data_IF_973678923035
#
_entry.id   IF_973678923035
#
_cell.length_a   1.000
_cell.length_b   1.000
_cell.length_c   1.000
_cell.angle_alpha   90.00
_cell.angle_beta   90.00
_cell.angle_gamma   90.00
#
_symmetry.space_group_name_H-M   'P 1'
#
loop_
_entity.id
_entity.type
_entity.pdbx_description
1 polymer ?
#
# COMPACT_ATOMS: atom_id res chain seq x y z
N UNK A 1 -35.53 7.71 16.13
CA UNK A 1 -34.92 8.88 16.13
C UNK A 1 -34.02 9.09 14.91
N UNK A 2 -34.60 8.93 13.06
CA UNK A 2 -33.80 9.21 12.30
C UNK A 2 -32.78 10.72 12.20
N UNK A 3 -31.32 10.57 12.56
CA UNK A 3 -30.82 11.51 12.46
C UNK A 3 -30.42 11.81 10.70
N UNK A 4 -31.00 12.60 9.88
CA UNK A 4 -30.79 13.06 8.63
C UNK A 4 -29.63 13.76 8.90
N UNK A 5 -28.63 13.16 8.65
CA UNK A 5 -26.84 13.97 8.18
C UNK A 5 -27.09 14.31 7.10
N UNK A 6 -26.79 15.71 6.60
CA UNK A 6 -26.97 16.64 5.48
C UNK A 6 -25.32 16.40 5.11
N UNK A 7 -24.72 14.76 4.85
CA UNK A 7 -23.72 15.12 4.09
C UNK A 7 -23.62 15.74 2.87
N UNK A 8 -23.00 16.77 2.51
CA UNK A 8 -22.65 17.77 0.84
C UNK A 8 -21.72 16.51 0.28
N UNK A 9 -22.47 15.88 -0.05
CA UNK A 9 -21.99 14.67 -1.49
C UNK A 9 -21.94 15.85 -3.02
N UNK A 10 -20.35 16.60 -3.00
CA UNK A 10 -20.43 16.61 -4.08
C UNK A 10 -20.37 16.18 -5.07
N UNK A 11 -21.07 15.14 -5.62
CA UNK A 11 -21.47 13.89 -6.91
C UNK A 11 -20.78 15.38 -7.78
N UNK A 12 -19.25 14.34 -8.45
CA UNK A 12 -18.38 15.39 -8.98
C UNK A 12 -18.90 16.11 -10.07
N UNK A 13 -19.45 17.20 -10.81
CA UNK A 13 -19.33 18.30 -11.78
C UNK A 13 -18.87 17.73 -12.81
N UNK A 14 -17.93 16.74 -13.26
CA UNK A 14 -16.56 16.42 -14.02
C UNK A 14 -16.82 15.64 -15.12
N UNK A 15 -17.10 16.51 -15.94
CA UNK A 15 -17.17 15.59 -17.59
C UNK A 15 -15.93 14.77 -17.63
N UNK A 16 -15.66 13.55 -17.79
CA UNK A 16 -14.63 12.65 -18.28
C UNK A 16 -14.45 13.29 -19.82
N UNK A 17 -13.29 13.38 -20.52
CA UNK A 17 -13.30 13.89 -21.92
C UNK A 17 -12.69 12.37 -22.13
N UNK A 18 -13.09 11.64 -22.71
CA UNK A 18 -12.63 10.55 -23.47
C UNK A 18 -11.70 11.28 -24.70
N UNK A 19 -10.56 11.00 -24.88
CA UNK A 19 -9.53 11.39 -25.49
C UNK A 19 -9.33 11.39 -27.05
N UNK A 20 -10.35 10.73 -27.56
CA UNK A 20 -10.80 10.22 -28.79
C UNK A 20 -11.56 11.64 -29.36
N UNK A 21 -10.95 12.01 -30.54
CA UNK A 21 -11.47 12.81 -31.34
C UNK A 21 -12.28 12.25 -32.22
N UNK A 22 -13.72 12.88 -32.10
CA UNK A 22 -14.35 12.87 -33.08
C UNK A 22 -13.91 13.00 -34.53
N UNK A 23 -14.15 11.43 -35.25
CA UNK A 23 -13.65 11.53 -36.73
C UNK A 23 -14.45 12.62 -37.44
N UNK A 24 -15.57 13.12 -37.57
CA UNK A 24 -16.91 13.87 -37.72
C UNK A 24 -16.52 15.42 -37.54
N UNK A 25 -15.75 15.55 -36.29
CA UNK A 25 -15.98 16.82 -35.78
C UNK A 25 -14.76 16.57 -34.95
N UNK A 26 -13.59 17.59 -36.00
CA UNK A 26 -12.30 17.53 -35.50
C UNK A 26 -11.76 18.95 -34.42
N UNK A 27 -13.16 19.50 -33.75
CA UNK A 27 -12.54 20.22 -32.72
C UNK A 27 -13.65 20.18 -31.52
N UNK A 28 -14.35 19.13 -31.67
CA UNK A 28 -15.23 19.08 -30.73
C UNK A 28 -14.77 17.44 -29.87
N UNK A 29 -14.54 17.53 -28.39
CA UNK A 29 -14.66 16.23 -27.93
C UNK A 29 -15.56 15.92 -27.11
N UNK A 30 -16.00 14.79 -27.56
CA UNK A 30 -17.38 14.12 -26.97
C UNK A 30 -17.31 14.48 -25.36
N UNK A 31 -18.04 14.83 -24.27
CA UNK A 31 -18.01 14.71 -23.22
C UNK A 31 -19.19 14.05 -22.99
N UNK A 32 -18.33 11.97 -22.56
CA UNK A 32 -19.02 11.61 -21.63
C UNK A 32 -19.44 11.73 -20.15
N UNK A 33 -20.82 11.29 -20.27
CA UNK A 33 -20.95 11.76 -18.43
C UNK A 33 -20.58 10.34 -17.78
N UNK A 34 -20.19 10.75 -16.31
CA UNK A 34 -19.49 9.48 -15.72
C UNK A 34 -20.17 8.64 -15.57
N UNK A 35 -19.92 7.50 -16.28
CA UNK A 35 -20.58 5.97 -16.04
C UNK A 35 -20.44 5.48 -14.75
N UNK A 36 -21.20 5.14 -14.06
CA UNK A 36 -21.34 4.78 -12.37
C UNK A 36 -20.67 3.49 -12.97
N UNK A 37 -19.24 3.34 -11.85
CA UNK A 37 -18.06 2.66 -12.01
C UNK A 37 -18.62 1.21 -11.04
N UNK A 38 -19.52 0.01 -11.58
CA UNK A 38 -19.77 -0.93 -10.54
C UNK A 38 -18.56 -1.96 -10.57
N UNK A 39 -18.06 -1.87 -9.71
CA UNK A 39 -17.21 -2.65 -8.85
C UNK A 39 -17.54 -3.88 -8.00
N UNK A 40 -18.04 -5.06 -8.19
CA UNK A 40 -18.07 -5.97 -7.84
C UNK A 40 -17.56 -6.12 -6.53
N UNK A 41 -17.67 -6.69 -4.98
CA UNK A 41 -16.72 -6.54 -4.00
C UNK A 41 -16.22 -5.98 -3.64
N UNK A 42 -16.08 -4.78 -3.97
CA UNK A 42 -15.29 -3.68 -3.28
C UNK A 42 -15.45 -3.96 -1.43
N UNK A 43 -14.20 -3.67 -1.10
CA UNK A 43 -13.97 -4.09 0.47
C UNK A 43 -14.78 -2.65 1.23
N UNK A 44 -15.70 -2.56 1.94
CA UNK A 44 -16.29 -1.66 2.71
C UNK A 44 -16.41 -2.16 4.11
N UNK A 45 -16.24 -0.87 4.60
CA UNK A 45 -16.23 -0.94 6.45
C UNK A 45 -17.74 -0.93 6.59
N UNK A 46 -18.13 -1.88 7.58
CA UNK A 46 -19.21 -1.70 8.16
C UNK A 46 -19.39 -1.95 9.73
N UNK A 47 -19.85 -0.72 10.52
CA UNK A 47 -19.90 -1.15 12.04
C UNK A 47 -21.54 -1.10 12.27
N UNK A 48 -22.04 -1.78 13.51
CA UNK A 48 -23.51 -2.15 13.49
C UNK A 48 -23.53 -0.90 15.12
N UNK A 49 -22.53 -0.40 15.30
CA UNK A 49 -22.62 0.74 16.53
C UNK A 49 -22.59 2.10 15.74
N UNK A 50 -23.90 2.83 15.82
CA UNK A 50 -24.49 4.25 15.44
C UNK A 50 -23.34 5.07 15.58
N UNK A 51 -22.67 5.14 16.24
CA UNK A 51 -21.20 6.36 16.95
C UNK A 51 -20.71 6.14 16.43
N UNK A 52 -20.04 5.07 15.49
CA UNK A 52 -18.78 5.25 14.70
C UNK A 52 -18.95 4.63 13.22
N UNK A 53 -20.32 4.86 12.86
CA UNK A 53 -20.65 4.74 11.15
C UNK A 53 -20.36 6.13 10.40
N UNK A 54 -20.22 7.19 11.20
CA UNK A 54 -19.28 8.02 10.82
C UNK A 54 -17.88 8.18 10.55
N UNK A 55 -17.13 7.98 11.24
CA UNK A 55 -15.96 7.14 11.02
C UNK A 55 -15.82 6.21 9.71
N UNK A 56 -16.55 4.94 9.90
CA UNK A 56 -16.74 4.14 8.73
C UNK A 56 -16.89 4.51 7.07
N UNK A 57 -17.62 5.83 7.11
CA UNK A 57 -17.90 6.62 5.84
C UNK A 57 -17.33 7.02 5.60
N UNK A 58 -15.85 7.87 6.64
CA UNK A 58 -15.01 8.58 5.99
C UNK A 58 -13.79 7.62 5.41
N UNK A 59 -14.02 6.25 6.22
CA UNK A 59 -12.30 5.86 5.50
C UNK A 59 -12.98 4.98 4.39
N UNK A 60 -14.50 4.63 4.25
CA UNK A 60 -14.27 4.12 2.90
C UNK A 60 -14.97 4.83 1.72
N UNK A 61 -14.81 6.13 2.12
CA UNK A 61 -14.72 7.81 1.12
C UNK A 61 -12.76 7.53 0.99
N UNK A 62 -12.11 7.58 1.59
CA UNK A 62 -10.78 7.45 1.59
C UNK A 62 -10.40 6.10 0.70
N UNK A 63 -10.96 4.94 1.20
CA UNK A 63 -10.41 4.01 0.02
C UNK A 63 -11.20 3.77 -1.23
N UNK A 64 -11.76 4.20 -1.59
CA UNK A 64 -12.75 4.40 -2.75
C UNK A 64 -11.96 5.47 -3.50
N UNK A 65 -11.97 6.77 -2.95
CA UNK A 65 -10.88 7.66 -3.39
C UNK A 65 -9.52 7.19 -4.47
N UNK A 66 -9.18 6.29 -3.12
CA UNK A 66 -7.57 5.25 -3.46
C UNK A 66 -7.49 4.53 -4.84
N UNK A 67 -9.01 3.48 -4.46
CA UNK A 67 -9.10 3.31 -6.09
C UNK A 67 -9.29 3.93 -7.29
N UNK A 68 -9.98 5.01 -7.54
CA UNK A 68 -10.62 5.74 -8.47
C UNK A 68 -9.69 6.62 -8.80
N UNK A 69 -8.54 6.75 -7.77
CA UNK A 69 -7.38 8.19 -7.88
C UNK A 69 -8.61 9.47 -7.85
N UNK A 70 -9.74 9.62 -7.92
CA UNK A 70 -10.26 10.82 -7.75
C UNK A 70 -10.28 11.26 -6.75
N UNK A 71 -9.80 12.45 -6.18
CA UNK A 71 -9.83 13.15 -4.74
C UNK A 71 -10.91 14.06 -4.75
N UNK A 72 -11.56 14.00 -4.21
CA UNK A 72 -12.92 15.31 -3.89
C UNK A 72 -12.16 15.69 -2.76
N UNK A 73 -11.87 17.36 -3.23
CA UNK A 73 -11.54 18.37 -2.36
C UNK A 73 -12.25 18.98 -2.03
N UNK A 74 -13.08 19.07 -0.35
CA UNK A 74 -13.78 19.70 0.19
C UNK A 74 -13.22 21.37 0.17
N UNK A 75 -12.13 21.94 -0.15
CA UNK A 75 -11.51 23.18 -0.03
C UNK A 75 -10.12 22.95 -0.32
N UNK A 76 -9.98 23.13 -1.63
CA UNK A 76 -8.75 23.01 -2.39
C UNK A 76 -8.53 23.75 -3.90
N UNK A 77 -7.57 24.95 -3.73
CA UNK A 77 -7.41 25.59 -5.57
C UNK A 77 -7.30 24.61 -6.41
N UNK A 78 -7.59 25.02 -7.84
CA UNK A 78 -7.43 23.63 -8.26
C UNK A 78 -6.08 23.60 -8.77
N UNK A 79 -5.33 24.46 -8.96
CA UNK A 79 -4.01 24.10 -9.14
C UNK A 79 -3.00 22.74 -8.22
N UNK A 80 -3.90 21.76 -7.47
CA UNK A 80 -3.59 20.58 -6.89
C UNK A 80 -4.14 19.46 -6.91
N UNK A 81 -5.31 19.60 -7.97
CA UNK A 81 -6.23 18.33 -8.02
C UNK A 81 -5.68 17.36 -8.81
N UNK A 82 -4.91 17.69 -9.55
CA UNK A 82 -3.51 16.86 -10.90
C UNK A 82 -2.40 16.31 -10.07
N UNK A 83 -2.33 15.65 -9.01
CA UNK A 83 -1.05 15.48 -8.12
C UNK A 83 -2.16 13.57 -8.86
N UNK A 84 -1.83 13.09 -9.89
CA UNK A 84 -1.91 11.49 -10.15
C UNK A 84 -1.81 11.06 -8.79
N UNK A 85 -2.91 10.41 -8.16
CA UNK A 85 -2.98 9.29 -7.30
C UNK A 85 -3.09 8.33 -7.52
N UNK A 86 -2.05 7.50 -8.21
CA UNK A 86 -1.99 5.93 -8.36
C UNK A 86 -2.91 5.34 -8.23
N UNK A 87 -3.54 4.75 -8.90
CA UNK A 87 -4.60 4.14 -9.29
C UNK A 87 -4.11 2.63 -8.33
N UNK A 88 -5.10 2.28 -7.41
CA UNK A 88 -4.15 0.92 -6.39
C UNK A 88 -5.53 -0.52 -6.87
N UNK A 89 -4.51 -1.66 -7.08
CA UNK A 89 -4.90 -2.88 -7.23
C UNK A 89 -6.02 -3.09 -6.23
N UNK A 90 -7.28 -3.58 -6.32
CA UNK A 90 -8.64 -3.97 -5.30
C UNK A 90 -7.68 -4.93 -4.21
N UNK A 91 -6.59 -5.90 -4.30
CA UNK A 91 -5.89 -6.65 -3.02
C UNK A 91 -4.97 -5.67 -2.57
N UNK A 92 -4.75 -4.70 -2.89
CA UNK A 92 -4.27 -3.39 -1.96
C UNK A 92 -5.30 -2.81 -1.44
N UNK A 93 -6.41 -2.38 -2.00
CA UNK A 93 -7.17 -1.53 -0.73
C UNK A 93 -7.97 -2.69 0.08
N UNK A 94 -8.18 -4.29 -0.28
CA UNK A 94 -7.92 -5.12 0.63
C UNK A 94 -7.38 -5.05 2.04
N UNK A 95 -6.02 -4.99 1.86
CA UNK A 95 -4.96 -4.60 2.73
C UNK A 95 -4.95 -3.82 3.53
N UNK A 96 -5.68 -2.34 2.82
CA UNK A 96 -5.91 -1.48 3.66
C UNK A 96 -7.14 -1.51 4.19
N UNK A 97 -8.07 -1.90 4.09
CA UNK A 97 -9.39 -2.05 4.33
C UNK A 97 -9.14 -2.82 5.69
N UNK A 98 -8.49 -4.23 5.48
CA UNK A 98 -8.17 -4.95 7.07
C UNK A 98 -7.38 -3.99 7.96
N UNK A 99 -6.55 -3.13 7.28
CA UNK A 99 -5.45 -2.51 8.41
C UNK A 99 -6.07 -1.45 9.59
N UNK A 100 -7.32 -0.55 8.53
CA UNK A 100 -8.16 0.46 9.00
C UNK A 100 -9.19 -0.25 9.80
N UNK A 101 -9.65 -1.37 9.62
CA UNK A 101 -10.59 -2.34 10.49
C UNK A 101 -10.12 -2.16 11.97
N UNK A 102 -8.91 -2.78 11.75
CA UNK A 102 -8.11 -3.57 13.10
C UNK A 102 -7.85 -1.92 13.69
N UNK A 103 -7.53 -0.93 13.16
CA UNK A 103 -7.20 0.44 13.79
C UNK A 103 -8.46 0.88 14.48
N UNK A 104 -9.75 1.09 13.37
CA UNK A 104 -10.75 1.53 14.27
C UNK A 104 -11.15 0.55 15.00
N UNK A 105 -11.35 -0.35 15.33
CA UNK A 105 -11.58 -1.82 16.34
C UNK A 105 -10.34 -1.01 17.87
N UNK A 106 -9.29 -0.99 17.60
CA UNK A 106 -8.39 -0.74 18.90
C UNK A 106 -8.98 0.62 18.94
N UNK A 107 -9.55 1.36 18.49
CA UNK A 107 -9.98 3.24 18.54
C UNK A 107 -11.20 3.20 19.62
N UNK A 108 -12.19 2.13 18.96
CA UNK A 108 -13.27 1.78 19.84
C UNK A 108 -13.32 1.07 21.36
N UNK A 109 -12.46 -0.14 21.10
CA UNK A 109 -12.20 -0.32 22.86
C UNK A 109 -11.44 0.31 23.66
N UNK A 110 -10.41 1.53 23.17
CA UNK A 110 -9.98 1.96 23.79
C UNK A 110 -10.59 3.75 24.10
N UNK A 111 -11.79 3.94 23.40
CA UNK A 111 -12.92 4.99 23.49
C UNK A 111 -11.87 6.02 22.96
N UNK A 112 -10.95 5.91 21.68
CA UNK A 112 -10.95 7.34 20.99
C UNK A 112 -10.97 7.49 19.65
N UNK A 113 -11.55 8.97 19.51
CA UNK A 113 -12.00 9.29 18.30
C UNK A 113 -10.50 9.48 17.48
N UNK A 114 -11.28 8.69 16.48
CA UNK A 114 -9.94 8.90 14.83
C UNK A 114 -9.68 10.16 14.88
N UNK A 115 -10.31 11.24 14.80
CA UNK A 115 -10.24 12.59 14.00
C UNK A 115 -9.89 12.95 15.46
N UNK A 116 -9.76 12.72 16.70
CA UNK A 116 -9.65 13.45 17.58
C UNK A 116 -7.90 14.12 17.45
N UNK A 117 -7.17 14.07 17.08
CA UNK A 117 -5.98 14.83 16.68
C UNK A 117 -6.41 15.99 15.96
N UNK A 118 -7.21 16.49 15.75
CA UNK A 118 -7.95 17.97 15.41
C UNK A 118 -7.15 18.45 15.98
N UNK A 119 -7.46 18.77 17.28
CA UNK A 119 -7.52 20.04 18.46
C UNK A 119 -5.90 20.41 18.19
N UNK A 120 -5.73 21.90 17.95
CA UNK A 120 -4.31 22.52 17.59
C UNK A 120 -3.82 22.43 18.78
N UNK A 121 -2.61 22.68 18.83
CA UNK A 121 -1.36 22.10 19.60
C UNK A 121 -1.11 21.10 20.95
N UNK A 122 -0.53 20.34 20.03
CA UNK A 122 0.30 19.02 20.64
C UNK A 122 1.57 19.27 20.57
N UNK A 123 2.58 19.66 22.33
CA UNK A 123 3.68 19.37 22.37
C UNK A 123 4.25 18.34 22.30
N UNK A 124 5.67 17.68 22.31
CA UNK A 124 5.90 16.68 21.76
C UNK A 124 5.45 15.48 22.24
N UNK A 125 5.11 15.86 23.98
CA UNK A 125 4.62 14.57 25.10
C UNK A 125 2.69 14.35 24.35
N UNK A 126 2.33 15.19 24.40
CA UNK A 126 1.31 15.79 23.87
C UNK A 126 0.76 14.71 22.86
N UNK A 127 1.47 14.36 21.45
CA UNK A 127 1.65 14.09 20.58
C UNK A 127 1.27 12.20 20.73
N UNK A 128 2.45 11.68 21.78
CA UNK A 128 2.16 10.47 22.09
C UNK A 128 0.62 9.89 22.34
N UNK A 129 0.08 10.78 22.76
CA UNK A 129 -1.73 10.57 23.17
C UNK A 129 -2.96 10.62 22.27
N UNK A 130 -1.99 10.73 20.88
CA UNK A 130 -2.48 10.75 19.55
C UNK A 130 -3.05 8.97 19.36
N UNK A 131 -4.20 8.90 19.07
CA UNK A 131 -4.57 7.85 18.44
C UNK A 131 -3.65 6.82 17.60
N UNK A 132 -2.91 7.31 16.54
CA UNK A 132 -1.94 6.60 15.70
C UNK A 132 -1.00 6.34 16.68
N UNK A 133 -0.32 7.11 17.69
CA UNK A 133 0.85 6.63 18.38
C UNK A 133 0.22 5.55 19.26
N UNK A 134 -0.75 5.95 20.08
CA UNK A 134 -1.50 4.68 20.63
C UNK A 134 -1.42 3.13 20.07
N UNK A 135 -2.30 3.42 18.69
CA UNK A 135 -2.07 2.44 18.24
C UNK A 135 -0.64 1.77 17.68
N UNK A 136 0.23 2.32 17.27
CA UNK A 136 2.34 2.31 17.27
C UNK A 136 2.09 1.43 18.71
N UNK A 137 1.50 1.84 20.32
CA UNK A 137 1.95 1.54 20.86
C UNK A 137 1.55 0.03 21.44
N UNK A 138 0.53 0.15 21.25
CA UNK A 138 -0.29 -1.70 20.95
C UNK A 138 0.17 -2.77 19.92
N UNK A 139 0.78 -2.36 18.89
CA UNK A 139 1.38 -2.97 17.76
C UNK A 139 2.24 -3.56 18.78
N UNK A 140 3.50 -2.63 18.87
CA UNK A 140 4.67 -3.39 19.76
C UNK A 140 4.38 -3.95 20.55
N UNK A 141 2.87 -3.69 21.09
CA UNK A 141 2.61 -5.07 22.24
C UNK A 141 2.48 -6.28 21.48
N UNK A 142 1.63 -6.40 20.82
CA UNK A 142 1.45 -7.54 19.88
C UNK A 142 2.37 -8.42 19.08
N UNK A 143 3.60 -7.38 18.67
CA UNK A 143 4.70 -7.58 18.44
C UNK A 143 5.64 -8.40 19.14
N UNK A 144 5.78 -8.10 20.69
CA UNK A 144 6.42 -8.79 21.60
C UNK A 144 5.75 -9.98 21.96
N UNK A 145 4.37 -10.49 22.21
CA UNK A 145 3.15 -11.33 22.58
C UNK A 145 3.58 -12.37 21.16
N UNK A 146 4.40 -12.30 19.96
CA UNK A 146 4.86 -12.78 18.16
C UNK A 146 3.34 -13.16 18.30
N UNK A 147 2.66 -12.07 18.25
CA UNK A 147 1.33 -12.52 17.84
C UNK A 147 1.42 -11.53 16.09
N UNK A 148 2.44 -11.04 15.42
CA UNK A 148 2.32 -9.98 14.35
C UNK A 148 3.88 -10.06 14.49
N UNK A 149 4.12 -9.77 13.16
CA UNK A 149 4.83 -9.46 12.12
C UNK A 149 5.56 -8.27 12.18
N UNK A 150 7.29 -7.54 12.50
CA UNK A 150 7.21 -6.45 12.49
C UNK A 150 7.28 -5.66 10.56
N UNK A 151 7.03 -6.95 9.89
CA UNK A 151 6.91 -6.22 7.93
C UNK A 151 5.38 -6.04 8.37
N UNK A 152 4.22 -6.74 9.04
CA UNK A 152 2.82 -6.44 8.54
C UNK A 152 2.51 -5.00 9.86
N UNK A 153 2.77 -4.90 11.02
CA UNK A 153 3.13 -4.33 11.84
C UNK A 153 2.97 -2.34 11.02
N UNK A 154 4.30 -2.54 10.50
CA UNK A 154 4.88 -1.19 9.55
C UNK A 154 4.01 -0.90 8.17
N UNK A 155 3.73 -2.14 7.89
CA UNK A 155 2.27 -1.95 6.57
C UNK A 155 0.95 -1.42 7.27
N UNK A 156 0.41 -1.90 8.46
CA UNK A 156 -0.80 -1.63 9.19
C UNK A 156 -0.43 0.21 9.65
N UNK A 157 0.48 0.36 9.69
CA UNK A 157 0.66 1.97 10.10
C UNK A 157 1.10 2.69 8.75
N UNK A 158 1.71 2.01 8.31
CA UNK A 158 1.94 2.68 6.90
C UNK A 158 0.31 3.16 6.64
N UNK A 159 -0.47 1.99 6.25
CA UNK A 159 -1.90 2.74 5.69
C UNK A 159 -2.71 3.14 6.60
N UNK A 160 -2.77 3.70 7.83
CA UNK A 160 -3.09 4.85 9.02
C UNK A 160 -2.29 5.69 8.64
N UNK A 161 -0.87 6.20 8.35
CA UNK A 161 -0.34 7.22 7.91
C UNK A 161 -1.09 7.46 6.17
N UNK A 162 -1.23 6.98 5.86
CA UNK A 162 -1.86 7.29 4.32
C UNK A 162 -3.06 8.13 4.51
N UNK A 163 -3.75 7.40 5.67
CA UNK A 163 -5.28 7.82 5.64
C UNK A 163 -5.04 9.29 6.38
N UNK A 164 -4.34 9.59 7.26
CA UNK A 164 -4.35 11.00 7.52
C UNK A 164 -3.48 11.92 6.15
N UNK A 165 -2.58 11.50 6.16
CA UNK A 165 -1.59 12.31 4.75
C UNK A 165 -3.27 13.00 4.14
N UNK A 166 -4.32 12.11 3.94
CA UNK A 166 -5.71 12.12 2.70
C UNK A 166 -6.97 13.00 3.70
N UNK A 167 -6.58 12.90 4.99
CA UNK A 167 -7.47 13.47 5.76
C UNK A 167 -6.80 14.97 5.49
N UNK A 168 -6.07 15.19 5.63
CA UNK A 168 -4.60 16.40 5.76
C UNK A 168 -5.29 16.80 4.03
N UNK A 169 -5.16 16.23 3.08
CA UNK A 169 -5.36 16.61 1.54
C UNK A 169 -6.35 17.04 1.39
N UNK A 170 -7.70 16.75 1.66
CA UNK A 170 -8.71 17.16 1.75
C UNK A 170 -9.53 18.04 2.87
N UNK A 171 -8.50 18.66 3.67
CA UNK A 171 -9.24 19.56 4.37
C UNK A 171 -9.82 19.06 5.65
N UNK A 172 -9.52 17.71 6.00
CA UNK A 172 -10.71 17.15 7.17
C UNK A 172 -9.88 17.55 8.02
N UNK A 173 -8.50 17.94 8.33
CA UNK A 173 -7.70 17.81 9.13
C UNK A 173 -6.72 19.10 9.02
N UNK A 174 -6.54 20.19 9.70
CA UNK A 174 -5.85 20.99 10.15
C UNK A 174 -3.77 21.05 9.94
N UNK A 175 -3.53 19.38 10.35
CA UNK A 175 -2.30 19.30 10.24
C UNK A 175 -2.06 18.05 10.61
N UNK A 176 -0.57 17.72 9.97
CA UNK A 176 -0.36 16.51 10.15
C UNK A 176 0.27 15.98 11.22
N UNK A 177 0.03 15.01 12.36
CA UNK A 177 0.13 14.79 13.23
C UNK A 177 1.55 14.02 13.63
N UNK A 178 2.22 13.47 12.21
CA UNK A 178 3.99 13.20 12.40
C UNK A 178 4.87 13.97 11.66
N UNK A 179 5.99 13.57 11.69
CA UNK A 179 7.32 14.21 11.04
C UNK A 179 8.34 13.41 9.91
N UNK A 180 8.16 13.85 8.93
CA UNK A 180 8.94 12.97 8.11
C UNK A 180 10.24 14.06 7.91
N UNK A 181 11.40 12.65 8.38
CA UNK A 181 12.91 13.11 8.27
C UNK A 181 13.57 11.76 7.31
N UNK A 182 14.56 13.17 6.59
CA UNK A 182 15.11 12.33 5.66
C UNK A 182 16.04 11.70 6.37
N UNK A 183 16.55 10.38 6.33
CA UNK A 183 17.81 9.70 6.32
C UNK A 183 18.26 8.87 5.55
N UNK A 184 19.75 8.72 6.07
CA UNK A 184 20.58 8.60 4.53
C UNK A 184 20.92 7.43 5.24
N UNK A 185 19.94 6.46 4.51
CA UNK A 185 20.84 5.05 4.56
C UNK A 185 21.77 4.46 3.23
N UNK A 186 23.38 3.93 4.30
CA UNK A 186 23.97 3.72 3.48
C UNK A 186 23.44 2.17 2.86
N UNK A 187 23.82 1.91 1.54
CA UNK A 187 23.49 0.97 1.11
C UNK A 187 24.64 0.22 0.85
N UNK A 188 24.86 -0.60 1.97
CA UNK A 188 26.19 -1.60 1.82
C UNK A 188 26.38 -2.20 3.13
N UNK A 189 26.36 -3.67 3.15
CA UNK A 189 26.41 -4.64 3.90
C UNK A 189 27.81 -4.50 4.85
N UNK A 190 28.19 -4.72 5.49
CA UNK A 190 29.33 -5.41 6.08
C UNK A 190 29.62 -6.60 4.87
N UNK A 191 31.11 -6.60 4.40
CA UNK A 191 32.01 -7.68 3.64
C UNK A 191 31.04 -8.41 2.83
N UNK A 192 31.04 -8.14 1.64
CA UNK A 192 31.01 -9.52 0.46
C UNK A 192 30.48 -10.60 0.45
N UNK A 193 29.17 -10.42 -0.45
CA UNK A 193 29.09 -11.70 -1.94
C UNK A 193 27.81 -11.51 -2.44
N UNK A 194 27.09 -11.20 -2.20
CA UNK A 194 25.67 -11.50 -2.87
C UNK A 194 25.75 -10.15 -4.12
N UNK A 195 26.38 -8.91 -3.67
CA UNK A 195 26.09 -7.28 -4.89
C UNK A 195 26.61 -7.45 -6.10
N UNK A 196 27.72 -8.56 -6.16
CA UNK A 196 28.42 -8.88 -7.50
C UNK A 196 27.47 -9.50 -8.70
N UNK A 197 26.71 -10.12 -8.66
CA UNK A 197 26.12 -11.18 -9.54
C UNK A 197 25.05 -9.45 -9.82
N UNK A 198 24.26 -9.11 -9.34
CA UNK A 198 23.79 -8.03 -9.51
C UNK A 198 23.72 -6.66 -10.44
N UNK A 199 25.31 -6.30 -9.85
CA UNK A 199 26.27 -5.50 -10.79
C UNK A 199 26.82 -5.75 -12.25
N UNK A 200 27.43 -6.80 -12.26
CA UNK A 200 27.26 -7.49 -13.65
C UNK A 200 26.47 -7.30 -14.64
N UNK A 201 24.83 -7.54 -14.12
CA UNK A 201 24.14 -7.05 -15.18
C UNK A 201 23.53 -5.82 -15.29
N UNK A 202 24.20 -5.22 -14.37
CA UNK A 202 23.87 -3.56 -14.51
C UNK A 202 24.35 -2.57 -15.69
N UNK A 203 24.23 -1.45 -16.44
CA UNK A 203 24.78 -1.06 -17.30
C UNK A 203 25.78 -0.08 -16.50
N UNK A 204 27.36 0.68 -17.20
CA UNK A 204 28.20 1.24 -16.75
C UNK A 204 27.45 2.63 -16.11
N UNK A 205 26.58 3.27 -16.44
CA UNK A 205 26.44 4.22 -15.66
C UNK A 205 25.28 3.73 -14.10
N UNK A 206 24.55 2.63 -14.14
CA UNK A 206 24.27 1.97 -13.04
C UNK A 206 25.57 1.36 -11.95
N UNK A 207 26.66 1.07 -12.19
CA UNK A 207 28.00 0.85 -11.68
C UNK A 207 28.11 2.17 -11.23
N UNK A 208 28.04 3.13 -11.71
CA UNK A 208 29.28 4.38 -11.36
C UNK A 208 28.07 5.11 -10.35
N UNK A 209 26.89 5.11 -10.33
CA UNK A 209 25.95 5.16 -8.96
C UNK A 209 25.92 4.61 -7.68
N UNK A 210 26.50 2.67 -8.29
CA UNK A 210 26.60 2.29 -6.87
C UNK A 210 27.67 2.51 -6.02
N UNK A 211 28.80 3.32 -6.05
CA UNK A 211 29.84 3.97 -5.56
C UNK A 211 29.82 4.65 -4.42
N UNK A 212 28.21 5.22 -4.81
CA UNK A 212 27.60 6.24 -3.72
C UNK A 212 26.33 5.95 -2.93
N UNK A 213 26.22 4.80 -3.04
CA UNK A 213 24.75 4.34 -2.49
C UNK A 213 24.51 4.64 -1.17
N UNK A 214 24.23 5.80 -0.78
CA UNK A 214 23.28 6.13 0.14
C UNK A 214 21.79 6.31 -0.04
N UNK A 215 21.15 5.73 0.14
CA UNK A 215 19.63 6.41 -0.28
C UNK A 215 19.28 6.81 0.65
N UNK A 216 18.66 8.49 -0.01
CA UNK A 216 17.90 9.27 1.16
C UNK A 216 16.83 8.53 1.16
N UNK A 217 16.27 7.49 2.47
CA UNK A 217 14.71 7.44 2.68
C UNK A 217 14.64 8.21 3.59
N UNK A 218 12.96 8.81 3.14
CA UNK A 218 12.20 9.58 3.68
C UNK A 218 11.38 8.52 4.77
N UNK A 219 11.57 8.93 6.28
CA UNK A 219 11.27 7.74 7.30
C UNK A 219 10.07 8.69 8.40
N UNK A 220 9.22 8.20 8.79
CA UNK A 220 8.41 9.12 9.72
C UNK A 220 8.66 8.79 10.76
N UNK A 221 8.42 9.27 11.72
CA UNK A 221 8.46 9.06 13.30
C UNK A 221 7.12 7.96 13.56
N UNK A 222 6.23 7.93 12.96
CA UNK A 222 5.39 6.67 13.33
C UNK A 222 5.77 5.17 11.86
N UNK A 223 6.57 4.74 12.57
CA UNK A 223 7.35 3.76 12.59
C UNK A 223 7.66 2.45 13.19
N UNK A 224 8.10 1.54 13.49
CA UNK A 224 8.35 0.47 14.36
C UNK A 224 10.10 0.40 14.42
N UNK A 225 10.61 0.70 14.87
CA UNK A 225 12.15 0.70 14.31
C UNK A 225 12.29 -1.13 14.16
N UNK A 226 13.35 -1.36 13.82
CA UNK A 226 13.91 -2.80 13.61
C UNK A 226 14.12 -3.50 14.58
N UNK A 227 14.64 -2.63 15.66
CA UNK A 227 15.13 -3.30 17.47
C UNK A 227 14.05 -4.26 18.19
N UNK A 228 12.75 -3.84 17.18
CA UNK A 228 11.55 -4.66 17.74
C UNK A 228 11.18 -5.72 16.90
N UNK A 229 12.09 -6.63 16.18
CA UNK A 229 12.38 -7.31 15.75
C UNK A 229 12.07 -8.65 16.17
N UNK A 230 10.79 -9.34 16.02
CA UNK A 230 11.09 -10.56 16.53
C UNK A 230 12.21 -11.79 16.56
N UNK A 231 13.04 -12.39 17.35
CA UNK A 231 13.70 -13.24 17.47
C UNK A 231 12.88 -14.95 15.99
N UNK A 232 11.92 -14.86 16.19
CA UNK A 232 11.80 -15.56 15.17
C UNK A 232 11.65 -15.32 13.78
N UNK A 233 11.20 -13.93 13.47
CA UNK A 233 11.52 -13.22 11.92
C UNK A 233 13.02 -13.01 11.58
N UNK A 234 14.02 -13.41 13.10
CA UNK A 234 15.28 -13.16 12.88
C UNK A 234 15.80 -14.85 12.19
N UNK A 235 15.19 -15.67 12.37
CA UNK A 235 15.82 -16.74 12.30
C UNK A 235 15.14 -17.52 10.72
N UNK A 236 13.92 -16.40 10.08
CA UNK A 236 13.81 -16.78 8.75
C UNK A 236 14.52 -16.08 7.32
N UNK A 237 15.66 -16.29 7.68
CA UNK A 237 15.98 -16.38 5.88
C UNK A 237 16.23 -17.76 5.52
N UNK A 238 15.37 -17.24 4.37
CA UNK A 238 15.21 -18.52 3.49
C UNK A 238 16.74 -19.01 3.14
N UNK A 239 17.28 -19.43 3.36
CA UNK A 239 18.11 -20.57 2.35
C UNK A 239 17.94 -20.51 1.04
N UNK A 240 18.39 -20.62 0.01
CA UNK A 240 18.70 -20.93 -1.64
C UNK A 240 18.48 -22.41 -1.36
N UNK A 241 17.63 -23.08 -2.11
CA UNK A 241 17.27 -24.54 -2.25
C UNK A 241 18.62 -25.14 -2.49
N UNK A 242 18.86 -26.02 -2.08
CA UNK A 242 19.97 -27.02 -2.47
C UNK A 242 19.60 -27.50 -3.60
N UNK A 243 20.66 -28.17 -4.17
CA UNK A 243 20.01 -28.56 -5.79
C UNK A 243 19.50 -29.96 -5.26
N UNK A 244 19.42 -30.91 -4.36
CA UNK A 244 19.35 -31.80 -3.81
C UNK A 244 17.87 -31.74 -3.68
N UNK A 245 17.31 -30.76 -2.81
CA UNK A 245 16.33 -30.66 -2.58
C UNK A 245 15.11 -30.32 -4.07
N UNK A 246 15.67 -29.34 -4.97
CA UNK A 246 14.93 -29.37 -6.15
C UNK A 246 14.66 -30.64 -6.97
N UNK A 247 15.71 -31.63 -6.82
CA UNK A 247 16.01 -33.19 -7.25
C UNK A 247 14.70 -33.53 -7.22
N UNK A 248 14.84 -33.68 -5.74
CA UNK A 248 13.39 -34.29 -4.41
C UNK A 248 12.44 -33.51 -5.44
N UNK A 249 12.39 -32.54 -5.03
CA UNK A 249 10.81 -31.66 -5.45
C UNK A 249 10.32 -31.85 -6.86
N UNK A 250 10.93 -32.27 -8.16
CA UNK A 250 10.71 -32.42 -9.10
C UNK A 250 10.60 -33.97 -9.52
N UNK A 251 11.21 -34.90 -8.35
CA UNK A 251 10.63 -36.22 -8.22
C UNK A 251 9.28 -36.76 -7.76
N UNK A 252 8.45 -35.91 -7.21
CA UNK A 252 7.38 -35.78 -6.48
C UNK A 252 6.28 -36.35 -7.19
N UNK A 253 5.24 -36.87 -7.11
CA UNK A 253 4.04 -37.59 -7.77
C UNK A 253 4.02 -36.29 -8.48
N UNK A 254 3.55 -35.15 -7.40
CA UNK A 254 2.73 -34.02 -8.09
C UNK A 254 3.37 -33.51 -9.43
N UNK A 255 4.56 -33.45 -9.27
CA UNK A 255 5.11 -32.89 -10.71
C UNK A 255 5.97 -33.50 -12.13
N UNK A 256 4.98 -35.01 -11.94
CA UNK A 256 5.41 -35.63 -12.88
C UNK A 256 4.12 -35.48 -13.79
N UNK A 257 3.35 -34.28 -13.84
CA UNK A 257 2.52 -33.63 -15.06
C UNK A 257 3.44 -32.76 -15.71
N UNK A 258 3.38 -33.38 -17.04
CA UNK A 258 4.04 -32.26 -17.99
C UNK A 258 3.85 -30.57 -18.02
N UNK A 259 2.67 -30.09 -17.54
CA UNK A 259 2.45 -28.63 -17.40
C UNK A 259 2.97 -28.30 -15.86
N UNK A 260 2.44 -29.16 -15.02
CA UNK A 260 3.16 -28.14 -13.65
C UNK A 260 4.46 -28.84 -13.66
N UNK A 261 5.43 -29.62 -14.47
CA UNK A 261 7.02 -29.58 -14.48
C UNK A 261 7.64 -28.19 -15.69
N UNK A 262 6.73 -28.12 -16.30
CA UNK A 262 6.80 -26.85 -17.26
C UNK A 262 6.98 -25.47 -16.02
N UNK A 263 5.75 -25.61 -15.42
CA UNK A 263 5.65 -24.12 -14.94
C UNK A 263 6.92 -23.81 -13.90
N UNK A 264 6.89 -24.99 -13.10
CA UNK A 264 7.90 -24.89 -11.92
C UNK A 264 9.60 -24.70 -12.43
N UNK A 265 9.72 -25.82 -14.03
CA UNK A 265 10.97 -24.96 -14.59
C UNK A 265 11.23 -23.30 -15.22
N UNK A 266 9.75 -22.88 -15.22
CA UNK A 266 10.05 -21.44 -16.09
C UNK A 266 10.02 -20.17 -14.52
N UNK A 267 9.77 -20.71 -13.33
CA UNK A 267 9.94 -19.98 -12.23
C UNK A 267 11.09 -19.93 -12.01
N UNK A 268 11.91 -21.54 -12.27
CA UNK A 268 13.08 -21.99 -11.15
C UNK A 268 14.43 -21.38 -12.35
N UNK A 269 14.23 -21.57 -13.85
CA UNK A 269 15.36 -21.33 -14.53
C UNK A 269 15.14 -19.71 -14.81
N UNK A 270 14.16 -19.23 -15.00
CA UNK A 270 13.93 -17.55 -15.88
C UNK A 270 13.39 -16.83 -14.26
N UNK A 271 13.09 -16.64 -13.39
CA UNK A 271 13.02 -16.91 -12.21
C UNK A 271 11.41 -15.82 -11.74
N UNK A 272 10.49 -16.46 -12.96
CA UNK A 272 8.99 -15.71 -12.93
C UNK A 272 8.45 -15.88 -11.95
N UNK A 273 8.03 -14.82 -11.95
CA UNK A 273 6.76 -15.07 -10.41
C UNK A 273 5.56 -16.32 -10.98
N UNK A 274 4.86 -16.44 -9.98
CA UNK A 274 3.71 -17.75 -10.50
C UNK A 274 2.40 -16.68 -11.04
N UNK A 275 2.50 -15.74 -10.48
CA UNK A 275 1.03 -14.62 -11.26
C UNK A 275 1.93 -14.46 -13.11
N UNK A 276 2.89 -14.14 -13.24
CA UNK A 276 3.70 -13.96 -14.88
C UNK A 276 3.90 -15.15 -15.36
N UNK A 277 3.99 -16.67 -14.73
CA UNK A 277 3.47 -17.59 -15.82
C UNK A 277 2.69 -17.83 -15.88
N UNK A 278 1.56 -17.60 -15.51
CA UNK A 278 -0.44 -18.10 -15.53
C UNK A 278 -0.33 -16.75 -16.71
N UNK A 279 -0.40 -15.49 -17.15
CA UNK A 279 -0.72 -14.49 -17.70
C UNK A 279 0.35 -14.72 -18.96
N UNK A 280 1.48 -15.37 -18.97
CA UNK A 280 2.16 -15.50 -19.78
C UNK A 280 1.48 -15.93 -21.57
N UNK A 281 1.79 -15.17 -22.18
CA UNK A 281 1.05 -15.06 -23.54
C UNK A 281 1.78 -15.62 -24.42
N UNK A 282 0.85 -16.58 -25.81
CA UNK A 282 2.06 -17.30 -26.90
C UNK A 282 2.36 -16.72 -27.73
N UNK A 283 1.74 -15.19 -27.88
CA UNK A 283 2.35 -14.30 -28.94
C UNK A 283 4.24 -13.64 -28.30
N UNK A 284 4.19 -13.73 -26.76
CA UNK A 284 6.14 -13.75 -26.68
C UNK A 284 6.43 -15.20 -26.88
N UNK A 285 6.46 -16.01 -27.20
CA UNK A 285 7.20 -17.07 -27.31
C UNK A 285 7.98 -17.23 -28.44
N UNK A 286 8.93 -16.96 -28.96
CA UNK A 286 9.71 -16.92 -29.90
C UNK A 286 9.97 -18.24 -29.86
N UNK A 287 9.68 -19.50 -30.64
CA UNK A 287 9.95 -20.51 -31.25
C UNK A 287 11.00 -20.49 -32.13
N UNK A 288 12.29 -21.13 -31.44
CA UNK A 288 13.99 -21.51 -32.16
C UNK A 288 13.52 -22.27 -32.33
N UNK A 289 13.07 -22.78 -34.16
CA UNK A 289 12.78 -23.75 -34.79
C UNK A 289 14.26 -24.15 -35.12
#
# INVERSE_FOLDING_TARGET
MIRKITCPLEIGHNANFTGELNEKYSNLREAEYLKPLLVMKFPLLTSTIESELDQCLIINLFLQQKFTGYVNYINVNDNKRNEDSDECDIKTIEGACLALKQYLEFCVKSNLDIMDGLLNTFSVEQTQWLPPFRYKSHLISRLKDNDLTLRTANQYLAYVRQFYEWAHKTGRIDRIIFKYENKRIKTGGDDNKYDELDLLFSSEAVQSLSKNKSLNVQTSNLTIPAKFRNAAEQRKEVEPWSQHDIDSFFATDYMQSKTRRLWANLGFQVGLRAEEIVDLREDVMICSS
#
